data_IF_072351937527
#
_entry.id   IF_072351937527
#
_cell.length_a   1.000
_cell.length_b   1.000
_cell.length_c   1.000
_cell.angle_alpha   90.00
_cell.angle_beta   90.00
_cell.angle_gamma   90.00
#
_symmetry.space_group_name_H-M   'P 1'
#
loop_
_entity.id
_entity.type
_entity.pdbx_description
1 polymer ?
#
# COMPACT_ATOMS: atom_id res chain seq x y z
N UNK A 1 -12.37 -56.46 1.33
CA UNK A 1 -11.33 -56.67 1.46
C UNK A 1 -10.63 -57.01 0.47
N UNK A 2 -9.35 -56.24 0.55
CA UNK A 2 -8.37 -56.43 -0.94
C UNK A 2 -8.58 -54.96 -1.68
N UNK A 3 -8.14 -53.78 -1.40
CA UNK A 3 -6.47 -53.68 -1.78
C UNK A 3 -6.20 -53.00 -2.84
N UNK A 4 -5.33 -51.48 -2.60
CA UNK A 4 -5.17 -51.15 -3.97
C UNK A 4 -3.63 -50.89 -4.62
N UNK A 5 -3.52 -50.91 -5.60
CA UNK A 5 -2.08 -51.06 -6.14
C UNK A 5 -1.99 -50.03 -7.41
N UNK A 6 -0.93 -49.91 -7.36
CA UNK A 6 -0.82 -48.15 -7.16
C UNK A 6 0.05 -48.26 -9.27
N UNK A 7 0.06 -47.79 -10.39
CA UNK A 7 0.79 -46.83 -10.86
C UNK A 7 1.95 -48.17 -12.18
N UNK A 8 2.37 -47.97 -13.45
CA UNK A 8 2.82 -45.95 -13.83
C UNK A 8 2.16 -45.62 -15.49
N UNK A 9 2.07 -44.39 -15.61
CA UNK A 9 2.20 -43.35 -16.75
C UNK A 9 2.00 -44.24 -18.24
N UNK A 10 1.20 -43.84 -19.43
CA UNK A 10 1.60 -43.49 -20.71
C UNK A 10 0.43 -42.51 -21.21
N UNK A 11 0.64 -41.50 -21.71
CA UNK A 11 -0.16 -40.25 -22.62
C UNK A 11 0.60 -41.34 -24.31
N UNK A 12 -0.39 -40.94 -25.22
CA UNK A 12 -0.84 -40.12 -25.49
C UNK A 12 -2.00 -39.61 -26.73
N UNK A 13 -2.54 -38.32 -27.05
CA UNK A 13 -3.32 -38.63 -28.55
C UNK A 13 -4.99 -38.66 -28.59
N UNK A 14 -5.04 -37.33 -28.09
CA UNK A 14 -5.99 -36.34 -28.88
C UNK A 14 -7.61 -37.21 -29.63
N UNK A 15 -8.54 -37.30 -29.40
CA UNK A 15 -9.80 -37.14 -29.95
C UNK A 15 -10.97 -36.13 -29.54
N UNK A 16 -11.36 -35.37 -30.21
CA UNK A 16 -12.77 -34.67 -29.56
C UNK A 16 -12.70 -33.25 -29.16
N UNK A 17 -12.70 -32.39 -29.69
CA UNK A 17 -12.97 -30.85 -29.36
C UNK A 17 -14.47 -31.17 -29.21
N UNK A 18 -14.99 -30.60 -27.59
CA UNK A 18 -16.00 -29.71 -27.69
C UNK A 18 -15.79 -28.50 -27.09
N UNK A 19 -15.53 -27.57 -27.74
CA UNK A 19 -15.46 -26.26 -27.04
C UNK A 19 -17.11 -25.88 -26.42
N UNK A 20 -16.94 -25.92 -25.19
CA UNK A 20 -17.74 -25.54 -24.75
C UNK A 20 -17.13 -24.32 -23.25
N UNK A 21 -17.17 -23.42 -24.10
CA UNK A 21 -16.68 -22.13 -23.40
C UNK A 21 -17.44 -21.22 -22.83
N UNK A 22 -17.67 -21.57 -21.47
CA UNK A 22 -17.92 -21.17 -20.26
C UNK A 22 -16.67 -20.42 -19.78
N UNK A 23 -16.03 -19.47 -20.56
CA UNK A 23 -15.15 -18.66 -19.73
C UNK A 23 -16.50 -17.53 -19.04
N UNK A 24 -17.00 -17.94 -18.22
CA UNK A 24 -17.58 -16.65 -17.74
C UNK A 24 -15.94 -15.86 -17.31
N UNK A 25 -16.21 -14.75 -18.15
CA UNK A 25 -15.96 -13.32 -17.68
C UNK A 25 -16.19 -13.27 -16.32
N UNK A 26 -14.88 -13.55 -15.70
CA UNK A 26 -15.00 -13.27 -13.99
C UNK A 26 -14.28 -11.69 -14.18
N UNK A 27 -14.75 -10.79 -14.08
CA UNK A 27 -14.56 -9.50 -13.64
C UNK A 27 -13.34 -9.56 -12.57
N UNK A 28 -12.61 -9.85 -12.73
CA UNK A 28 -11.27 -9.99 -11.72
C UNK A 28 -11.81 -8.60 -11.23
N UNK A 29 -12.41 -8.60 -10.05
CA UNK A 29 -12.38 -7.46 -9.04
C UNK A 29 -10.52 -7.66 -8.63
N UNK A 30 -9.66 -7.00 -8.90
CA UNK A 30 -8.81 -7.09 -8.35
C UNK A 30 -8.77 -6.56 -6.92
N UNK A 31 -8.26 -7.53 -5.82
CA UNK A 31 -8.86 -7.55 -4.63
C UNK A 31 -7.88 -6.90 -4.25
N UNK A 32 -8.27 -5.14 -4.04
CA UNK A 32 -6.64 -4.59 -3.27
C UNK A 32 -6.63 -4.12 -2.20
N UNK A 33 -5.70 -5.32 -1.62
CA UNK A 33 -5.13 -5.92 -0.39
C UNK A 33 -4.56 -3.80 0.28
N UNK A 34 -5.19 -3.89 1.05
CA UNK A 34 -4.83 -2.14 1.69
C UNK A 34 -3.30 -2.36 2.37
N UNK A 35 -3.55 -3.70 3.47
CA UNK A 35 -2.57 -3.87 3.48
C UNK A 35 -0.80 -3.60 2.71
N UNK A 36 -1.07 -4.06 1.55
CA UNK A 36 -0.12 -4.06 1.04
C UNK A 36 0.33 -2.84 0.14
N UNK A 37 -0.71 -2.00 0.21
CA UNK A 37 -0.88 -0.67 -0.09
C UNK A 37 -0.51 0.27 0.81
N UNK A 38 -0.51 -0.09 2.24
CA UNK A 38 -0.07 0.47 3.17
C UNK A 38 1.12 0.41 3.16
N UNK A 39 1.99 -0.69 3.08
CA UNK A 39 3.38 -1.10 3.53
C UNK A 39 3.98 -0.37 1.80
N UNK A 40 3.67 -0.17 1.05
CA UNK A 40 4.35 0.69 -0.52
C UNK A 40 4.11 2.23 0.03
N UNK A 41 3.04 2.40 0.59
CA UNK A 41 3.34 4.32 1.28
C UNK A 41 4.47 4.49 2.09
N UNK A 42 4.15 3.33 3.22
CA UNK A 42 5.19 3.79 4.43
C UNK A 42 6.73 3.86 3.83
N UNK A 43 7.16 2.30 2.88
CA UNK A 43 8.34 2.49 2.05
C UNK A 43 8.44 3.60 1.41
N UNK A 44 7.44 4.20 0.76
CA UNK A 44 7.89 5.58 -0.16
C UNK A 44 8.03 6.84 0.41
N UNK A 45 7.69 7.05 1.29
CA UNK A 45 7.70 8.25 2.33
C UNK A 45 8.59 8.02 3.50
N UNK A 46 9.08 7.29 3.90
CA UNK A 46 9.29 6.40 4.90
C UNK A 46 10.63 7.43 5.51
N UNK A 47 11.65 7.80 4.55
CA UNK A 47 12.77 9.18 4.37
C UNK A 47 12.55 10.27 4.81
N UNK A 48 11.20 11.09 4.83
CA UNK A 48 11.05 12.48 4.75
C UNK A 48 10.34 12.49 6.41
N UNK A 49 10.09 11.73 6.99
CA UNK A 49 9.61 11.51 8.42
C UNK A 49 10.21 10.82 9.42
N UNK A 50 10.07 10.77 10.46
CA UNK A 50 11.01 10.34 11.94
C UNK A 50 10.89 8.78 11.95
N UNK A 51 9.65 8.66 11.96
CA UNK A 51 9.29 6.80 11.85
C UNK A 51 8.11 7.09 10.89
N UNK A 52 8.00 5.56 10.32
CA UNK A 52 6.52 4.96 9.74
C UNK A 52 6.48 3.58 9.71
N UNK A 53 5.25 3.09 10.24
CA UNK A 53 4.60 1.74 9.75
C UNK A 53 3.49 1.40 10.00
N UNK A 54 3.02 0.37 9.10
CA UNK A 54 1.46 -0.11 9.12
C UNK A 54 0.86 -0.47 10.64
N UNK A 55 -0.50 -0.13 11.37
CA UNK A 55 -0.10 -0.95 12.72
C UNK A 55 -0.18 -2.29 13.13
N UNK A 56 -0.08 -2.91 13.97
CA UNK A 56 -0.03 -3.97 14.26
C UNK A 56 -1.53 -4.75 15.28
N UNK A 57 -1.48 -3.09 15.75
CA UNK A 57 -2.97 -3.22 16.55
C UNK A 57 -4.02 -3.32 16.05
N UNK A 58 -4.24 -2.64 14.86
CA UNK A 58 -5.66 -1.84 13.99
C UNK A 58 -5.61 -3.10 13.03
N UNK A 59 -7.11 -3.36 12.87
CA UNK A 59 -7.16 -4.20 11.66
C UNK A 59 -6.43 -3.65 10.53
N UNK A 60 -6.06 -4.41 9.90
CA UNK A 60 -5.67 -4.41 8.82
C UNK A 60 -6.37 -5.65 7.60
N UNK A 61 -7.32 -5.00 6.90
CA UNK A 61 -8.36 -6.24 5.90
C UNK A 61 -8.03 -5.06 4.72
N UNK A 62 -8.69 -6.17 3.90
CA UNK A 62 -8.76 -5.82 2.09
C UNK A 62 -9.34 -4.45 2.50
N UNK A 63 -10.32 -4.16 2.98
CA UNK A 63 -10.72 -2.86 2.62
C UNK A 63 -9.91 -1.31 3.64
N UNK A 64 -9.49 -1.68 4.12
CA UNK A 64 -9.00 -1.09 5.45
C UNK A 64 -7.46 -0.93 5.99
N UNK A 65 -6.48 -0.26 5.67
CA UNK A 65 -5.57 -0.30 6.78
C UNK A 65 -5.10 1.13 7.59
N UNK A 66 -4.47 0.46 8.82
CA UNK A 66 -4.04 1.69 9.63
C UNK A 66 -2.23 2.33 9.48
N UNK A 67 -2.07 3.19 9.27
CA UNK A 67 -0.67 3.45 9.44
C UNK A 67 -0.10 4.79 10.02
N UNK A 68 0.96 3.83 11.22
CA UNK A 68 1.15 5.07 12.31
C UNK A 68 2.41 6.07 11.27
N UNK A 69 2.21 7.06 12.05
CA UNK A 69 3.79 8.12 11.40
C UNK A 69 3.83 9.24 12.76
N UNK A 70 5.12 9.38 13.19
CA UNK A 70 5.83 10.42 13.42
C UNK A 70 6.59 11.08 12.68
N UNK A 71 6.21 12.35 12.68
CA UNK A 71 6.72 13.44 11.88
C UNK A 71 8.22 13.89 12.36
N UNK A 72 9.42 14.49 11.52
CA UNK A 72 10.43 14.88 12.54
C UNK A 72 10.15 16.09 12.96
N UNK A 73 9.07 16.86 13.86
CA UNK A 73 8.53 17.90 14.33
C UNK A 73 8.05 17.17 15.79
N UNK A 74 8.10 15.60 15.71
CA UNK A 74 7.85 14.60 16.90
C UNK A 74 6.08 14.65 17.01
N UNK A 75 5.47 14.90 16.21
CA UNK A 75 3.99 14.68 16.13
C UNK A 75 3.75 13.35 15.79
N UNK A 76 3.21 12.98 16.54
CA UNK A 76 2.33 11.39 15.89
C UNK A 76 0.96 11.12 15.71
N UNK A 77 1.23 10.42 14.46
CA UNK A 77 -0.59 10.57 14.07
C UNK A 77 -0.59 9.10 13.92
N UNK A 78 -1.81 8.37 13.45
CA UNK A 78 -2.60 7.36 13.46
C UNK A 78 -3.59 7.69 12.22
N UNK A 79 -3.09 7.08 10.29
CA UNK A 79 -4.00 6.99 9.36
C UNK A 79 -4.68 6.05 9.02
N UNK A 80 -6.13 6.57 8.57
CA UNK A 80 -6.63 5.36 7.97
C UNK A 80 -6.34 5.31 6.43
N UNK A 81 -6.09 4.17 5.52
CA UNK A 81 -6.22 4.12 4.36
C UNK A 81 -7.61 3.43 3.69
N UNK A 82 -7.79 3.88 3.19
CA UNK A 82 -9.26 3.40 2.09
C UNK A 82 -9.20 3.51 0.69
N UNK A 83 -10.23 2.79 -0.17
CA UNK A 83 -10.22 3.16 -1.42
C UNK A 83 -10.25 4.72 -1.50
N UNK A 84 -10.99 5.86 -0.54
CA UNK A 84 -11.36 7.08 -0.31
C UNK A 84 -9.66 7.75 -0.35
N UNK A 85 -8.28 6.96 -0.11
CA UNK A 85 -7.49 7.82 0.01
C UNK A 85 -6.58 7.62 1.67
N UNK A 86 -6.63 9.00 2.25
CA UNK A 86 -6.24 8.59 3.74
C UNK A 86 -6.32 9.91 4.37
N UNK A 87 -6.86 9.46 5.97
CA UNK A 87 -7.08 10.89 6.69
C UNK A 87 -6.30 10.44 7.92
N UNK A 88 -6.60 11.50 8.76
CA UNK A 88 -6.23 11.49 10.24
C UNK A 88 -7.24 10.87 11.35
N UNK A 89 -7.24 9.60 11.94
CA UNK A 89 -8.12 9.10 12.76
C UNK A 89 -7.44 9.25 14.10
N UNK A 90 -6.70 9.60 14.40
CA UNK A 90 -5.91 9.62 15.92
C UNK A 90 -4.92 10.67 15.56
N UNK A 91 -4.03 11.31 17.18
CA UNK A 91 -3.42 12.20 17.31
C UNK A 91 -1.90 11.09 18.25
N UNK A 92 -2.44 10.31 18.29
CA UNK A 92 -1.11 9.01 18.84
C UNK A 92 -1.47 8.26 17.78
N UNK A 93 -0.45 6.63 17.91
CA UNK A 93 -0.13 5.51 17.36
C UNK A 93 -1.49 4.64 17.84
N UNK A 94 -2.14 3.85 16.96
CA UNK A 94 -2.47 2.69 17.69
C UNK A 94 -4.29 3.14 17.76
N UNK A 95 -4.47 3.72 17.51
CA UNK A 95 -5.45 4.74 18.44
C UNK A 95 -6.75 5.13 16.62
N UNK A 96 -7.81 5.47 17.16
CA UNK A 96 -9.06 5.85 16.40
C UNK A 96 -9.76 6.32 17.59
N UNK A 97 -10.27 8.09 16.80
CA UNK A 97 -10.87 9.11 17.25
C UNK A 97 -12.32 8.97 16.28
N UNK A 98 -13.27 8.46 16.72
CA UNK A 98 -14.72 8.15 16.03
C UNK A 98 -15.21 10.10 15.96
N UNK A 99 -15.04 10.79 16.68
CA UNK A 99 -15.02 11.87 17.00
C UNK A 99 -14.77 12.66 16.29
N UNK A 100 -13.32 12.69 15.40
CA UNK A 100 -12.45 13.04 15.00
C UNK A 100 -12.77 12.70 13.07
N UNK A 101 -13.43 14.45 12.81
CA UNK A 101 -13.65 14.12 11.34
C UNK A 101 -12.65 15.27 10.05
N UNK A 102 -11.65 14.15 10.12
CA UNK A 102 -10.83 14.83 9.13
C UNK A 102 -11.26 14.79 7.51
N UNK A 103 -11.08 15.49 6.74
CA UNK A 103 -11.22 15.09 5.27
C UNK A 103 -9.58 13.81 4.81
N UNK A 104 -10.89 13.14 3.62
CA UNK A 104 -9.59 12.32 3.11
C UNK A 104 -8.48 12.95 2.02
N UNK A 105 -8.12 12.86 2.19
CA UNK A 105 -6.53 13.16 0.94
C UNK A 105 -6.47 12.26 0.12
N UNK A 106 -6.15 12.37 -1.37
CA UNK A 106 -6.44 11.52 -2.14
C UNK A 106 -4.60 10.68 -2.14
N UNK A 107 -3.35 11.26 -1.46
CA UNK A 107 -2.36 10.52 -1.54
C UNK A 107 -1.33 10.90 0.21
N UNK A 108 -0.48 9.60 0.47
CA UNK A 108 0.15 10.36 1.35
C UNK A 108 0.88 11.72 1.43
N UNK A 109 1.36 12.00 0.06
CA UNK A 109 1.95 13.72 -0.09
C UNK A 109 1.15 14.14 -0.04
N UNK A 110 -0.13 14.81 -0.33
CA UNK A 110 -0.75 15.51 -0.25
C UNK A 110 -1.34 15.82 1.38
N UNK A 111 -1.36 14.60 1.85
CA UNK A 111 -1.43 14.63 3.12
C UNK A 111 -0.13 14.94 4.31
N UNK A 112 0.79 14.67 4.09
CA UNK A 112 2.00 14.89 4.67
C UNK A 112 2.32 16.17 4.32
N UNK A 113 2.20 16.99 3.26
CA UNK A 113 2.55 18.00 2.82
C UNK A 113 1.31 19.10 3.74
N UNK A 114 0.55 18.70 4.48
CA UNK A 114 -0.34 19.29 5.38
C UNK A 114 0.06 19.28 6.39
N UNK A 115 0.91 18.52 7.02
CA UNK A 115 0.61 17.90 8.74
C UNK A 115 1.91 18.32 8.71
N UNK A 116 3.02 18.06 8.18
CA UNK A 116 4.70 18.07 8.55
C UNK A 116 5.19 19.68 7.60
N UNK A 117 5.65 20.29 8.23
CA UNK A 117 6.20 21.71 7.30
C UNK A 117 7.34 20.75 7.10
N UNK A 118 8.53 20.39 8.29
CA UNK A 118 10.01 19.97 7.61
C UNK A 118 9.50 18.86 6.95
N UNK A 119 8.47 17.67 6.27
CA UNK A 119 8.36 16.93 5.31
C UNK A 119 8.15 17.69 4.03
N UNK A 120 8.07 18.76 3.48
CA UNK A 120 8.18 19.73 2.54
C UNK A 120 9.67 20.06 2.25
N UNK A 121 10.40 20.40 3.23
CA UNK A 121 11.44 20.88 3.07
C UNK A 121 12.31 19.35 2.54
N UNK A 122 12.20 18.22 3.56
CA UNK A 122 12.90 17.21 2.63
C UNK A 122 13.08 16.61 1.83
N UNK A 123 11.62 16.09 0.78
CA UNK A 123 11.21 16.02 0.20
C UNK A 123 11.25 17.07 -1.13
N UNK A 124 11.19 18.22 -0.89
CA UNK A 124 11.75 18.69 -2.25
C UNK A 124 13.15 19.22 -1.84
N UNK A 125 14.40 19.30 -0.97
CA UNK A 125 15.75 18.79 -1.37
C UNK A 125 15.89 17.59 -2.18
N UNK A 126 15.09 16.59 -2.02
CA UNK A 126 15.10 15.20 -2.37
C UNK A 126 14.70 15.53 -3.84
N UNK A 127 14.08 16.31 -4.10
CA UNK A 127 13.79 16.39 -5.64
C UNK A 127 15.02 17.31 -6.93
N UNK A 128 15.47 18.50 -5.89
CA UNK A 128 16.60 19.19 -6.13
C UNK A 128 17.77 18.60 -6.46
N UNK A 129 18.22 17.64 -5.23
CA UNK A 129 19.01 16.80 -5.86
C UNK A 129 19.02 15.69 -7.26
N UNK A 130 17.73 15.09 -7.11
CA UNK A 130 17.85 14.73 -8.19
C UNK A 130 17.93 15.50 -9.02
N UNK A 131 17.30 15.86 -9.37
CA UNK A 131 17.62 16.96 -10.55
C UNK A 131 19.21 17.80 -11.10
N UNK A 132 19.97 18.60 -10.04
CA UNK A 132 21.16 18.04 -10.07
C UNK A 132 21.97 17.10 -10.79
N UNK A 133 21.44 16.13 -10.48
CA UNK A 133 22.35 14.99 -10.68
C UNK A 133 22.03 14.53 -11.90
N UNK A 134 20.47 14.25 -12.50
CA UNK A 134 20.47 14.91 -14.20
C UNK A 134 21.09 15.58 -14.65
N UNK A 135 21.47 16.81 -14.29
CA UNK A 135 22.16 17.91 -15.16
C UNK A 135 23.68 18.02 -15.17
N UNK A 136 24.67 17.26 -13.65
CA UNK A 136 26.12 16.79 -13.88
C UNK A 136 25.99 15.18 -15.53
N UNK A 137 24.74 14.64 -15.06
CA UNK A 137 25.03 12.98 -16.57
C UNK A 137 25.01 13.84 -17.88
N UNK A 138 24.51 14.99 -17.97
CA UNK A 138 24.14 15.30 -19.23
C UNK A 138 25.06 16.24 -19.74
N UNK A 139 25.88 16.28 -18.70
CA UNK A 139 27.44 17.09 -19.21
C UNK A 139 28.70 16.70 -19.09
N UNK A 140 28.72 15.37 -18.73
CA UNK A 140 29.56 14.43 -18.61
C UNK A 140 29.68 13.94 -20.38
#
# INVERSE_FOLDING_TARGET
RMETDCNPMELPNNTGFEEDSDYRDFEGTEVKDMRLEAEAVVNDVLFAVSNMFVSKTLPCAEDVAYINVETRERNRYCLELTEAGLRVVAYDFDQTDDRLQTPYHETVYSLLDSLSPAYREVFGNALLQRLEALKKESQS
#
